data_IF_142471559990
#
_entry.id   IF_142471559990
#
_cell.length_a   1.000
_cell.length_b   1.000
_cell.length_c   1.000
_cell.angle_alpha   90.00
_cell.angle_beta   90.00
_cell.angle_gamma   90.00
#
_symmetry.space_group_name_H-M   'P 1'
#
loop_
_entity.id
_entity.type
_entity.pdbx_description
1 polymer ?
#
# COMPACT_ATOMS: atom_id res chain seq x y z
N UNK A 1 -3.01 8.77 -29.28
CA UNK A 1 -2.92 7.43 -29.61
C UNK A 1 -4.04 6.55 -29.23
N UNK A 2 -4.47 5.81 -29.15
CA UNK A 2 -5.60 5.22 -28.46
C UNK A 2 -4.97 3.93 -27.88
N UNK A 3 -5.09 3.16 -26.81
CA UNK A 3 -4.65 1.97 -26.58
C UNK A 3 -4.84 0.92 -27.38
N UNK A 4 -5.88 1.17 -27.84
CA UNK A 4 -6.29 0.21 -29.32
C UNK A 4 -5.86 -0.30 -30.56
N UNK A 5 -5.33 1.09 -30.92
CA UNK A 5 -4.42 1.40 -31.97
C UNK A 5 -2.94 0.82 -32.14
N UNK A 6 -2.17 1.25 -31.15
CA UNK A 6 -1.41 0.14 -30.20
C UNK A 6 -1.14 -1.01 -30.17
N UNK A 7 -2.23 -1.59 -29.84
CA UNK A 7 -2.39 -2.94 -30.00
C UNK A 7 -2.77 -3.75 -31.14
N UNK A 8 -3.22 -2.95 -32.24
CA UNK A 8 -3.43 -3.39 -33.90
C UNK A 8 -2.10 -3.15 -34.16
N UNK A 9 -1.34 -2.41 -34.27
CA UNK A 9 -0.10 -2.19 -34.57
C UNK A 9 1.07 -3.75 -34.06
N UNK A 10 0.81 -3.82 -32.90
CA UNK A 10 2.11 -5.24 -32.02
C UNK A 10 1.30 -6.52 -32.39
N UNK A 11 0.10 -6.64 -32.75
CA UNK A 11 -0.40 -7.62 -33.74
C UNK A 11 0.09 -7.86 -35.61
N UNK A 12 0.47 -6.64 -35.73
CA UNK A 12 0.89 -6.34 -37.42
C UNK A 12 2.34 -7.00 -36.95
N UNK A 13 3.18 -6.74 -36.78
CA UNK A 13 4.39 -6.77 -36.52
C UNK A 13 5.03 -8.16 -36.97
N UNK A 14 5.86 -8.81 -37.65
CA UNK A 14 6.86 -9.98 -37.87
C UNK A 14 7.47 -10.00 -36.94
N UNK A 15 7.82 -11.72 -36.45
CA UNK A 15 8.37 -12.48 -35.78
C UNK A 15 9.88 -11.31 -35.23
N UNK A 16 10.44 -11.21 -36.71
CA UNK A 16 11.66 -10.56 -36.52
C UNK A 16 11.57 -9.12 -35.69
N UNK A 17 10.79 -8.23 -36.09
CA UNK A 17 10.71 -6.77 -36.03
C UNK A 17 10.26 -7.37 -34.23
N UNK A 18 9.29 -8.06 -33.76
CA UNK A 18 9.01 -8.06 -32.04
C UNK A 18 10.43 -8.36 -31.69
N UNK A 19 10.69 -9.35 -32.23
CA UNK A 19 12.72 -9.42 -31.33
C UNK A 19 13.29 -8.45 -31.01
N UNK A 20 13.73 -7.15 -32.49
CA UNK A 20 13.93 -6.16 -31.89
C UNK A 20 13.54 -5.09 -31.27
N UNK A 21 12.42 -5.23 -31.08
CA UNK A 21 11.54 -4.21 -30.03
C UNK A 21 12.32 -4.70 -28.72
N UNK A 22 12.05 -6.40 -28.78
CA UNK A 22 12.27 -6.61 -27.66
C UNK A 22 13.85 -6.44 -26.75
N UNK A 23 14.49 -6.37 -28.10
CA UNK A 23 16.09 -5.80 -27.43
C UNK A 23 16.18 -4.41 -27.42
N UNK A 24 15.43 -3.92 -27.34
CA UNK A 24 15.26 -1.73 -26.77
C UNK A 24 14.90 -2.05 -25.77
N UNK A 25 14.32 -3.14 -25.26
CA UNK A 25 13.20 -2.87 -24.00
C UNK A 25 15.19 -3.52 -23.24
N UNK A 26 14.39 -2.48 -21.81
CA UNK A 26 15.66 -2.91 -20.38
C UNK A 26 15.71 -3.87 -20.38
N UNK A 27 16.86 -4.89 -19.55
CA UNK A 27 16.24 -6.06 -19.21
C UNK A 27 15.30 -6.05 -18.02
N UNK A 28 15.03 -4.98 -17.21
CA UNK A 28 14.11 -5.09 -16.08
C UNK A 28 12.59 -4.71 -16.64
N UNK A 29 12.63 -4.06 -17.95
CA UNK A 29 11.14 -4.16 -18.24
C UNK A 29 10.86 -5.70 -18.82
N UNK A 30 12.09 -6.55 -19.52
CA UNK A 30 11.56 -7.63 -19.86
C UNK A 30 10.99 -8.38 -18.79
N UNK A 31 11.92 -8.43 -17.50
CA UNK A 31 11.56 -9.62 -16.52
C UNK A 31 10.19 -9.22 -15.84
N UNK A 32 9.64 -7.90 -16.12
CA UNK A 32 8.19 -7.36 -15.72
C UNK A 32 7.33 -7.70 -16.30
N UNK A 33 7.43 -7.96 -17.85
CA UNK A 33 6.72 -7.73 -18.85
C UNK A 33 6.43 -9.51 -18.84
N UNK A 34 7.71 -10.36 -19.08
CA UNK A 34 7.68 -11.54 -18.85
C UNK A 34 6.55 -12.18 -17.15
N UNK A 35 7.24 -11.64 -15.79
CA UNK A 35 6.18 -11.93 -14.79
C UNK A 35 4.89 -11.77 -14.63
N UNK A 36 4.11 -10.40 -15.59
CA UNK A 36 2.99 -10.19 -15.58
C UNK A 36 2.49 -10.94 -16.65
N UNK A 37 2.89 -11.14 -17.82
CA UNK A 37 2.58 -12.65 -19.09
C UNK A 37 2.08 -13.62 -18.48
N UNK A 38 3.05 -14.03 -17.40
CA UNK A 38 3.20 -15.88 -16.33
C UNK A 38 1.90 -15.59 -15.58
N UNK A 39 1.94 -14.38 -14.78
CA UNK A 39 0.58 -14.33 -13.68
C UNK A 39 -0.92 -14.29 -14.44
N UNK A 40 -0.75 -13.65 -15.65
CA UNK A 40 -2.00 -13.70 -16.21
C UNK A 40 -2.68 -15.04 -16.89
N UNK A 41 -1.51 -15.57 -17.57
CA UNK A 41 -1.62 -17.41 -18.19
C UNK A 41 -2.14 -18.03 -17.15
N UNK A 42 -1.36 -17.78 -15.96
CA UNK A 42 -2.06 -18.57 -14.80
C UNK A 42 -3.38 -18.74 -14.02
N UNK A 43 -3.69 -17.51 -13.73
CA UNK A 43 -5.03 -16.64 -13.65
C UNK A 43 -6.16 -17.23 -14.55
N UNK A 44 -5.99 -16.89 -16.11
CA UNK A 44 -7.04 -17.50 -17.13
C UNK A 44 -6.95 -19.31 -16.74
N UNK A 45 -5.76 -20.29 -16.90
CA UNK A 45 -5.82 -21.40 -16.62
C UNK A 45 -6.39 -21.60 -14.87
N UNK A 46 -6.56 -21.06 -14.30
CA UNK A 46 -6.92 -21.32 -12.58
C UNK A 46 -8.40 -20.91 -13.00
N UNK A 47 -8.95 -20.53 -14.02
CA UNK A 47 -10.75 -20.47 -14.29
C UNK A 47 -11.32 -19.29 -13.48
N UNK A 48 -10.49 -18.55 -13.01
CA UNK A 48 -10.77 -17.19 -11.98
C UNK A 48 -11.19 -16.05 -12.69
N UNK A 49 -12.33 -16.39 -13.52
CA UNK A 49 -13.61 -15.22 -14.11
C UNK A 49 -14.13 -14.40 -12.91
N UNK A 50 -13.23 -12.48 -13.63
CA UNK A 50 -13.27 -11.99 -12.95
C UNK A 50 -15.07 -11.80 -12.74
N UNK A 51 -15.59 -11.84 -11.21
CA UNK A 51 -17.00 -11.63 -10.48
C UNK A 51 -17.28 -10.32 -10.90
N UNK A 52 -18.58 -10.07 -12.30
CA UNK A 52 -19.01 -8.65 -11.82
C UNK A 52 -19.62 -8.58 -10.21
N UNK A 53 -19.37 -7.21 -9.92
CA UNK A 53 -20.03 -6.46 -8.80
C UNK A 53 -21.62 -6.37 -9.24
N UNK A 54 -22.20 -7.28 -8.92
CA UNK A 54 -23.81 -7.60 -9.17
C UNK A 54 -24.72 -6.40 -7.55
N UNK A 55 -24.71 -5.53 -7.78
CA UNK A 55 -25.30 -4.78 -6.88
C UNK A 55 -26.69 -5.23 -6.55
N UNK A 56 -27.40 -5.04 -5.33
CA UNK A 56 -28.35 -5.22 -4.66
C UNK A 56 -28.21 -3.85 -3.26
N UNK A 57 -27.92 -3.35 -2.97
CA UNK A 57 -28.75 -2.41 -1.99
C UNK A 57 -30.32 -2.29 -1.43
N UNK A 58 -30.32 -3.34 -0.69
CA UNK A 58 -32.02 -3.74 -0.26
C UNK A 58 -31.98 -2.65 1.08
N UNK A 59 -32.57 -1.26 1.33
CA UNK A 59 -32.79 -0.25 2.22
C UNK A 59 -34.52 -0.97 2.83
N UNK A 60 -34.15 -1.10 4.04
CA UNK A 60 -35.46 -1.09 4.89
C UNK A 60 -35.13 -1.76 5.91
N UNK A 61 -35.66 -0.88 6.93
CA UNK A 61 -36.24 0.18 7.81
C UNK A 61 -37.44 -0.78 8.73
N UNK A 62 -37.06 1.00 9.95
CA UNK A 62 -38.09 0.52 11.03
C UNK A 62 -37.91 -0.76 12.01
N UNK A 63 -37.77 -0.04 13.28
CA UNK A 63 -38.18 -0.40 14.63
C UNK A 63 -38.08 0.73 15.92
N UNK A 64 -39.36 1.06 16.34
CA UNK A 64 -39.08 1.90 17.32
C UNK A 64 -39.04 1.38 18.75
N UNK A 65 -38.26 1.84 19.67
CA UNK A 65 -38.95 2.14 20.97
C UNK A 65 -38.53 3.33 21.70
N UNK A 66 -39.12 4.26 22.31
CA UNK A 66 -38.76 5.37 23.30
C UNK A 66 -38.92 5.23 24.52
N UNK A 67 -38.19 5.82 25.37
CA UNK A 67 -38.16 5.71 26.45
C UNK A 67 -37.26 6.45 27.52
N UNK A 68 -37.89 7.66 28.27
CA UNK A 68 -36.86 8.32 29.56
C UNK A 68 -36.93 9.56 29.61
N UNK A 69 -37.67 10.48 29.25
CA UNK A 69 -37.40 11.94 29.73
C UNK A 69 -37.16 11.66 31.59
N UNK A 70 -36.29 12.55 32.17
CA UNK A 70 -36.46 12.95 33.47
C UNK A 70 -34.93 13.49 33.40
N UNK A 71 -36.02 15.06 33.40
CA UNK A 71 -35.37 16.60 34.22
C UNK A 71 -34.41 16.38 35.37
N UNK A 72 -33.47 17.05 35.45
CA UNK A 72 -32.61 17.11 36.52
C UNK A 72 -31.80 18.27 36.72
N UNK A 73 -32.17 19.59 37.56
CA UNK A 73 -31.58 20.70 37.58
C UNK A 73 -30.28 20.63 38.22
N UNK A 74 -29.13 21.37 38.42
CA UNK A 74 -28.39 21.97 39.24
C UNK A 74 -27.04 21.15 39.60
N UNK A 75 -25.74 21.90 39.12
CA UNK A 75 -24.57 22.25 40.08
C UNK A 75 -23.93 21.58 40.87
N UNK A 76 -22.26 21.92 40.15
CA UNK A 76 -21.36 20.64 40.72
C UNK A 76 -20.05 21.28 40.28
N UNK A 77 -19.13 22.23 40.93
CA UNK A 77 -18.44 22.58 41.04
C UNK A 77 -17.15 21.93 41.40
N UNK A 78 -15.49 21.64 40.51
CA UNK A 78 -14.13 21.15 41.11
C UNK A 78 -14.46 19.84 40.09
N UNK A 79 -13.30 19.56 39.90
CA UNK A 79 -12.12 18.87 40.08
C UNK A 79 -11.48 17.42 38.50
N UNK A 80 -10.35 18.80 38.29
CA UNK A 80 -9.09 17.54 38.41
C UNK A 80 -8.78 16.63 38.57
N UNK A 81 -9.31 16.00 37.12
CA UNK A 81 -9.13 15.27 36.35
C UNK A 81 -7.58 14.60 35.92
N UNK A 82 -6.91 14.50 36.90
CA UNK A 82 -5.06 14.43 36.14
C UNK A 82 -5.77 12.54 35.38
N UNK A 83 -5.79 13.22 34.09
CA UNK A 83 -5.56 11.96 33.07
C UNK A 83 -4.25 10.99 33.25
N UNK A 84 -3.92 10.41 33.97
CA UNK A 84 -3.00 9.31 34.20
C UNK A 84 -2.37 8.96 32.58
N UNK A 85 -1.98 9.25 31.46
CA UNK A 85 -1.55 8.67 30.80
C UNK A 85 -0.82 7.84 31.13
N UNK A 86 -1.28 6.33 31.50
CA UNK A 86 -0.33 5.18 31.41
C UNK A 86 0.04 4.91 29.97
N UNK A 87 1.34 5.85 29.67
CA UNK A 87 2.00 5.25 29.04
C UNK A 87 2.31 3.52 28.93
N UNK A 88 1.64 2.80 28.03
CA UNK A 88 1.76 1.47 28.13
C UNK A 88 3.04 1.73 27.27
N UNK A 89 4.59 1.26 28.02
CA UNK A 89 5.57 1.16 27.91
C UNK A 89 5.04 -0.09 26.49
N UNK A 90 4.69 -0.17 25.39
CA UNK A 90 5.00 -0.72 24.19
C UNK A 90 5.92 -1.14 24.12
N UNK A 91 6.11 -2.53 24.79
CA UNK A 91 7.85 -3.22 24.82
C UNK A 91 8.14 -3.02 23.18
N UNK A 92 9.99 -2.57 23.23
CA UNK A 92 10.01 -2.22 22.03
C UNK A 92 10.07 -3.51 21.27
N UNK A 93 9.58 -3.71 20.14
CA UNK A 93 9.15 -4.79 19.20
C UNK A 93 10.15 -5.45 18.87
N UNK A 94 10.66 -6.59 18.78
CA UNK A 94 11.93 -6.70 18.04
C UNK A 94 11.94 -6.55 17.09
N UNK A 95 12.71 -5.83 15.83
CA UNK A 95 13.00 -5.45 14.48
C UNK A 95 13.41 -6.65 13.96
N UNK A 96 12.52 -7.00 13.15
CA UNK A 96 13.04 -8.45 12.06
C UNK A 96 13.90 -8.43 11.61
N UNK A 97 14.52 -9.77 11.48
CA UNK A 97 16.17 -9.71 11.43
C UNK A 97 16.32 -9.25 10.07
N UNK A 98 15.03 -8.76 9.12
CA UNK A 98 15.01 -8.50 7.77
C UNK A 98 15.70 -7.10 7.77
N UNK A 99 14.97 -6.25 8.70
CA UNK A 99 15.31 -5.18 8.98
C UNK A 99 16.19 -4.63 9.79
N UNK A 100 17.14 -5.50 10.42
CA UNK A 100 18.63 -5.41 11.11
C UNK A 100 19.84 -4.72 10.25
N UNK A 101 19.38 -4.83 9.02
CA UNK A 101 20.40 -4.16 7.73
C UNK A 101 19.73 -3.72 6.99
N UNK A 102 18.73 -2.90 7.16
CA UNK A 102 18.13 -2.47 6.18
C UNK A 102 19.04 -1.67 4.89
N UNK A 103 20.19 -1.52 4.54
CA UNK A 103 21.02 -1.69 3.68
C UNK A 103 21.24 -2.69 2.95
N UNK A 104 20.97 -3.87 3.22
CA UNK A 104 21.14 -4.87 2.08
C UNK A 104 20.09 -5.17 1.63
N UNK A 105 18.92 -4.40 1.69
CA UNK A 105 17.27 -4.52 0.89
C UNK A 105 17.63 -3.72 0.27
N UNK A 106 17.38 -3.99 -1.24
CA UNK A 106 16.95 -3.40 -2.36
C UNK A 106 16.14 -2.22 -2.33
N UNK A 107 16.15 -1.24 -2.28
CA UNK A 107 15.70 0.30 -1.97
C UNK A 107 14.90 0.70 -2.95
N UNK A 108 14.50 0.20 -3.65
CA UNK A 108 13.65 -0.15 -5.26
C UNK A 108 12.31 -1.43 -4.74
N UNK A 109 11.31 -1.61 -5.14
CA UNK A 109 10.67 -2.84 -5.49
C UNK A 109 11.02 -3.25 -7.07
N UNK A 110 10.17 -4.37 -7.74
CA UNK A 110 10.72 -4.61 -8.93
C UNK A 110 10.27 -3.46 -10.09
N UNK A 111 9.55 -2.67 -9.86
CA UNK A 111 9.23 -1.27 -10.24
C UNK A 111 9.98 -0.77 -10.92
N UNK A 112 10.91 -0.28 -10.12
CA UNK A 112 12.02 0.86 -9.79
C UNK A 112 11.15 1.99 -8.91
N UNK A 113 9.86 1.51 -8.28
CA UNK A 113 9.58 2.52 -7.39
C UNK A 113 10.28 2.00 -5.73
N UNK A 114 10.63 3.65 -5.06
CA UNK A 114 11.33 3.97 -4.08
C UNK A 114 10.28 3.49 -2.79
N UNK A 115 11.26 2.43 -1.95
CA UNK A 115 10.22 1.70 -0.64
C UNK A 115 10.55 2.36 0.35
N UNK A 116 9.52 2.43 1.63
CA UNK A 116 10.00 3.40 2.93
C UNK A 116 9.47 2.26 3.64
N UNK A 117 9.84 2.25 4.80
CA UNK A 117 9.18 1.09 6.16
C UNK A 117 8.94 2.10 7.36
N UNK A 118 8.04 1.60 8.28
CA UNK A 118 7.92 2.03 9.75
C UNK A 118 7.85 0.89 10.36
N UNK A 119 8.75 0.81 11.57
CA UNK A 119 8.85 -0.14 12.21
C UNK A 119 7.99 -0.09 13.64
N UNK A 120 8.16 1.09 14.04
CA UNK A 120 7.07 1.20 15.00
C UNK A 120 5.90 2.38 14.99
N UNK A 121 4.93 2.18 15.38
CA UNK A 121 3.77 3.62 15.10
C UNK A 121 4.86 5.01 16.25
N UNK A 122 4.70 5.85 15.28
CA UNK A 122 5.67 6.94 16.15
C UNK A 122 6.81 7.16 15.52
N UNK A 123 7.53 6.23 15.23
CA UNK A 123 8.93 6.88 14.72
C UNK A 123 8.75 7.33 12.94
N UNK A 124 9.93 8.22 12.58
CA UNK A 124 9.72 8.33 11.40
C UNK A 124 9.78 6.98 10.60
N UNK A 125 9.01 7.46 8.84
CA UNK A 125 9.80 6.72 7.96
C UNK A 125 10.89 6.98 7.59
N UNK A 126 11.14 5.31 7.02
CA UNK A 126 12.93 4.94 6.85
C UNK A 126 12.50 4.95 5.11
N UNK A 127 13.43 5.49 4.45
CA UNK A 127 13.64 5.04 2.75
C UNK A 127 15.00 3.17 3.39
N UNK A 128 14.47 2.40 2.43
CA UNK A 128 15.37 1.17 2.19
C UNK A 128 16.67 1.13 1.66
N UNK A 129 17.57 0.71 1.49
CA UNK A 129 18.59 0.42 0.46
C UNK A 129 19.58 1.66 0.94
N UNK A 130 19.06 2.88 1.33
CA UNK A 130 19.73 4.66 1.49
C UNK A 130 20.22 4.42 3.01
N UNK A 131 21.86 4.70 3.48
CA UNK A 131 21.87 5.11 4.48
C UNK A 131 21.25 6.25 4.94
N UNK A 132 20.01 6.16 5.99
CA UNK A 132 19.93 7.40 7.01
C UNK A 132 18.97 8.44 6.67
N UNK A 133 18.30 8.16 5.37
CA UNK A 133 17.09 9.16 5.11
C UNK A 133 16.14 9.14 5.73
N UNK A 134 15.32 9.87 6.64
CA UNK A 134 14.17 9.60 7.11
C UNK A 134 13.05 10.81 6.75
N UNK A 135 11.80 10.76 6.85
CA UNK A 135 10.56 11.19 6.64
C UNK A 135 9.28 11.21 7.57
N UNK A 136 8.71 12.44 7.30
CA UNK A 136 7.60 12.61 8.54
C UNK A 136 5.87 12.39 7.21
N UNK A 137 5.39 11.23 7.95
CA UNK A 137 4.16 11.20 7.26
C UNK A 137 3.25 12.61 7.28
N UNK A 138 2.99 12.55 6.32
CA UNK A 138 2.12 13.80 6.19
C UNK A 138 0.81 13.68 5.87
N UNK A 139 -0.33 13.10 6.54
CA UNK A 139 -1.31 12.17 5.89
C UNK A 139 -2.21 13.18 4.86
N UNK A 140 -2.44 12.47 3.75
CA UNK A 140 -2.78 13.55 2.31
C UNK A 140 -4.59 12.78 2.45
N UNK A 141 -4.99 13.72 1.65
CA UNK A 141 -6.59 13.06 1.31
C UNK A 141 -6.56 11.82 0.41
N UNK A 142 -7.67 11.22 0.69
CA UNK A 142 -8.14 9.64 0.58
C UNK A 142 -7.56 9.19 -0.95
N UNK A 143 -8.44 10.47 -1.49
CA UNK A 143 -8.55 10.48 -3.06
C UNK A 143 -7.61 10.83 -4.10
N UNK A 144 -6.67 11.77 -3.70
CA UNK A 144 -4.94 12.13 -4.14
C UNK A 144 -4.98 11.15 -5.22
N UNK A 145 -5.13 9.65 -4.61
CA UNK A 145 -4.52 8.28 -5.46
C UNK A 145 -6.03 7.59 -6.06
N UNK A 146 -6.20 7.33 -6.83
CA UNK A 146 -7.24 6.32 -7.52
C UNK A 146 -7.11 4.69 -6.69
N UNK A 147 -8.04 3.85 -6.35
CA UNK A 147 -8.81 2.68 -6.00
C UNK A 147 -7.50 1.79 -6.56
N UNK A 148 -7.46 2.08 -7.88
CA UNK A 148 -6.26 1.16 -8.78
C UNK A 148 -5.56 0.94 -8.22
N UNK A 149 -4.79 2.11 -8.48
CA UNK A 149 -3.15 2.69 -8.10
C UNK A 149 -3.25 2.10 -6.54
N UNK A 150 -3.57 2.60 -5.62
CA UNK A 150 -4.14 1.65 -4.22
C UNK A 150 -3.13 0.52 -4.39
N UNK A 151 -4.37 -0.12 -5.14
CA UNK A 151 -4.67 -1.89 -5.22
C UNK A 151 -2.97 -2.43 -5.71
N UNK A 152 -2.52 -1.84 -6.67
CA UNK A 152 -1.64 -2.25 -7.60
C UNK A 152 -0.03 -2.18 -6.73
N UNK A 153 -0.75 -0.80 -5.79
CA UNK A 153 0.69 -0.44 -5.13
C UNK A 153 0.60 -1.66 -3.29
N UNK A 154 -0.09 -2.06 -3.06
CA UNK A 154 -0.13 -3.13 -2.11
C UNK A 154 0.17 -4.39 -2.32
N UNK A 155 -0.13 -4.89 -3.75
CA UNK A 155 0.32 -5.96 -4.32
C UNK A 155 1.52 -6.20 -4.17
N UNK A 156 2.46 -4.72 -4.98
CA UNK A 156 4.08 -4.91 -5.24
C UNK A 156 4.39 -4.55 -3.39
N UNK A 157 4.31 -4.15 -2.64
CA UNK A 157 4.68 -4.13 -1.78
C UNK A 157 4.52 -5.26 -0.85
N UNK A 158 2.95 -6.11 -1.35
CA UNK A 158 3.28 -7.51 -0.60
C UNK A 158 4.00 -8.57 -1.24
N UNK A 159 4.08 -8.73 -2.35
CA UNK A 159 4.96 -9.29 -3.21
C UNK A 159 6.96 -8.77 -2.68
N UNK A 160 7.04 -7.48 -2.72
CA UNK A 160 7.90 -6.95 -1.91
C UNK A 160 8.51 -7.82 -0.54
N UNK A 161 7.58 -7.55 0.57
CA UNK A 161 7.81 -7.96 2.02
C UNK A 161 7.89 -9.62 1.82
N UNK A 162 7.24 -10.09 0.88
CA UNK A 162 6.88 -11.54 0.44
C UNK A 162 8.28 -12.47 0.05
N UNK A 163 9.39 -11.76 -0.38
CA UNK A 163 10.90 -12.05 -1.16
C UNK A 163 11.73 -11.44 -0.30
N UNK A 164 11.62 -10.85 0.70
CA UNK A 164 12.45 -10.34 1.38
C UNK A 164 12.34 -10.45 3.02
N UNK A 165 10.94 -11.61 3.10
CA UNK A 165 10.97 -12.13 4.90
C UNK A 165 9.98 -10.85 5.76
N UNK A 166 9.76 -9.80 5.35
CA UNK A 166 9.36 -9.18 5.64
C UNK A 166 7.75 -9.00 6.56
N UNK A 167 7.63 -9.10 8.08
CA UNK A 167 6.34 -9.34 7.94
C UNK A 167 5.45 -8.32 8.09
N UNK A 168 3.93 -8.43 7.17
CA UNK A 168 3.68 -6.83 7.02
C UNK A 168 2.01 -7.01 7.91
N UNK A 169 1.86 -8.07 9.24
CA UNK A 169 0.70 -8.56 9.48
C UNK A 169 1.51 -9.11 11.05
N UNK A 170 0.30 -9.05 12.17
CA UNK A 170 1.01 -9.73 13.56
C UNK A 170 1.55 -8.45 14.45
N UNK A 171 1.94 -8.88 15.42
CA UNK A 171 2.64 -8.01 16.97
C UNK A 171 3.71 -7.50 16.28
N UNK A 172 4.96 -8.14 14.95
CA UNK A 172 5.88 -7.64 14.40
C UNK A 172 5.67 -7.49 13.54
N UNK A 173 4.12 -6.48 12.58
CA UNK A 173 3.68 -5.80 11.48
C UNK A 173 4.87 -4.73 11.37
N UNK A 174 5.42 -4.79 10.27
CA UNK A 174 6.23 -3.52 9.56
C UNK A 174 5.23 -3.25 8.79
N UNK A 175 4.96 -1.49 8.73
CA UNK A 175 4.25 -0.85 7.73
C UNK A 175 5.16 -0.49 6.90
N UNK A 176 4.85 -1.00 5.53
CA UNK A 176 5.29 -0.04 4.07
C UNK A 176 4.76 0.71 3.35
N UNK A 177 5.33 1.59 2.41
CA UNK A 177 5.10 2.29 1.81
C UNK A 177 5.59 2.91 0.04
N UNK A 178 5.11 2.93 -0.96
CA UNK A 178 6.02 2.88 -2.05
C UNK A 178 5.41 4.20 -2.19
N UNK A 179 6.67 4.97 -3.32
CA UNK A 179 6.39 6.18 -3.81
C UNK A 179 5.81 5.80 -5.16
N UNK A 180 4.81 6.73 -5.74
CA UNK A 180 3.83 6.08 -6.59
C UNK A 180 3.88 8.05 -7.37
N UNK A 181 4.86 8.49 -8.05
CA UNK A 181 4.57 10.08 -8.77
C UNK A 181 5.18 10.75 -7.32
N UNK A 182 4.34 11.68 -7.17
CA UNK A 182 4.48 12.75 -6.19
C UNK A 182 3.46 12.18 -4.44
N UNK A 183 3.47 10.77 -4.35
CA UNK A 183 2.57 10.65 -3.48
C UNK A 183 3.42 9.04 -2.62
N UNK A 184 3.37 9.13 -1.70
CA UNK A 184 3.90 8.06 -0.96
C UNK A 184 2.58 7.17 -0.22
N UNK A 185 2.77 6.07 -0.65
CA UNK A 185 1.27 5.09 -0.57
C UNK A 185 1.70 3.95 0.23
N UNK A 186 1.03 3.71 1.32
CA UNK A 186 1.47 2.56 2.64
C UNK A 186 0.09 1.36 2.23
N UNK A 187 0.70 -0.08 2.26
CA UNK A 187 -0.16 -1.14 2.41
C UNK A 187 -1.20 -0.82 2.62
N UNK A 188 -1.24 -0.17 4.27
CA UNK A 188 -2.79 0.22 4.39
C UNK A 188 -3.84 1.15 4.08
N UNK A 189 -3.07 2.01 3.05
CA UNK A 189 -4.34 2.58 1.95
C UNK A 189 -4.43 4.08 2.69
N UNK A 190 -2.88 4.09 3.36
CA UNK A 190 -2.39 6.04 3.96
C UNK A 190 -1.57 6.11 2.48
N UNK A 191 -2.24 7.57 2.39
CA UNK A 191 -1.63 8.93 1.35
C UNK A 191 -0.50 9.72 1.99
N UNK A 192 0.62 9.74 2.08
CA UNK A 192 1.82 11.28 1.99
C UNK A 192 1.99 11.96 0.72
N UNK A 193 2.48 12.93 1.09
CA UNK A 193 2.72 13.90 -0.11
C UNK A 193 4.83 13.28 0.06
N UNK A 194 5.39 13.57 -1.24
CA UNK A 194 6.54 13.03 -1.25
C UNK A 194 7.29 14.60 -0.63
N UNK A 195 6.71 15.91 -0.85
CA UNK A 195 7.28 17.70 -0.67
C UNK A 195 7.33 17.39 0.69
N UNK A 196 7.19 16.83 1.86
CA UNK A 196 6.96 16.90 3.08
C UNK A 196 8.22 18.28 3.87
N UNK A 197 7.73 18.90 4.16
CA UNK A 197 8.52 19.90 4.68
C UNK A 197 8.78 19.88 6.47
#
# INVERSE_FOLDING_TARGET
>A
MGTKEAAELLNSLSPEELVEVADQLSPGVLQTLTGRCQQRILAIQAGKGYGKPNGKVTLGGKGKKPNGFSNGANGGVKAGGKVGGKTREKGSVPIPEALEHPEELPATAATGEQVAFQVNAGTPWQFVGEESTCFRWELQDRNSVTEQDKTEVREILQAYAEEHGIPLRGPEGIKLALRRGRHWVSYAGGISSVEGR
#
